data_IF_800854644116
#
_entry.id   IF_800854644116
#
_cell.length_a   1.000
_cell.length_b   1.000
_cell.length_c   1.000
_cell.angle_alpha   90.00
_cell.angle_beta   90.00
_cell.angle_gamma   90.00
#
_symmetry.space_group_name_H-M   'P 1'
#
loop_
_entity.id
_entity.type
_entity.pdbx_description
1 polymer ?
#
# COMPACT_ATOMS: atom_id res chain seq x y z
N UNK A 1 35.06 42.18 46.00
CA UNK A 1 33.73 41.99 46.98
C UNK A 1 32.41 41.53 45.98
N UNK A 2 31.74 40.19 46.18
CA UNK A 2 30.27 40.37 45.70
C UNK A 2 30.36 39.59 44.29
N UNK A 3 30.01 38.74 44.10
CA UNK A 3 29.42 37.75 43.19
C UNK A 3 28.76 36.35 43.85
N UNK A 4 29.42 36.41 44.38
CA UNK A 4 28.48 34.32 45.48
C UNK A 4 27.50 34.31 45.78
N UNK A 5 26.85 35.39 46.17
CA UNK A 5 25.66 35.76 46.95
C UNK A 5 24.20 35.55 46.18
N UNK A 6 24.46 36.22 44.95
CA UNK A 6 22.94 35.93 43.83
C UNK A 6 23.16 34.47 43.08
N UNK A 7 23.58 33.74 43.34
CA UNK A 7 23.35 32.65 42.81
C UNK A 7 23.22 31.50 43.25
N UNK A 8 23.69 31.41 44.58
CA UNK A 8 23.82 30.26 45.76
C UNK A 8 21.94 30.62 46.14
N UNK A 9 21.67 31.81 46.07
CA UNK A 9 20.24 32.38 46.52
C UNK A 9 19.20 31.60 45.31
N UNK A 10 19.75 31.92 43.87
CA UNK A 10 18.96 31.56 42.45
C UNK A 10 18.31 29.95 42.62
N UNK A 11 19.88 28.99 43.41
CA UNK A 11 20.01 27.90 43.22
C UNK A 11 18.91 27.13 44.20
N UNK A 12 18.79 27.65 45.66
CA UNK A 12 18.33 27.07 46.47
C UNK A 12 16.13 27.97 46.22
N UNK A 13 16.50 28.53 45.64
CA UNK A 13 14.98 28.57 45.30
C UNK A 13 14.00 27.62 44.62
N UNK A 14 15.29 27.54 43.36
CA UNK A 14 14.54 26.97 42.48
C UNK A 14 14.40 24.98 42.52
N UNK A 15 15.23 24.65 43.70
CA UNK A 15 15.16 23.31 44.18
C UNK A 15 13.93 23.61 45.43
N UNK A 16 13.90 24.68 46.16
CA UNK A 16 12.72 24.53 46.70
C UNK A 16 10.96 24.56 46.01
N UNK A 17 11.59 25.12 45.00
CA UNK A 17 9.90 25.34 43.74
C UNK A 17 9.66 23.82 43.33
N UNK A 18 10.85 23.21 42.96
CA UNK A 18 10.94 21.51 42.77
C UNK A 18 10.45 20.65 43.59
N UNK A 19 10.75 21.01 44.40
CA UNK A 19 10.60 20.15 45.73
C UNK A 19 9.07 20.39 46.36
N UNK A 20 8.23 21.51 46.27
CA UNK A 20 6.92 21.72 46.90
C UNK A 20 6.12 21.60 45.64
N UNK A 21 6.50 21.34 43.83
CA UNK A 21 5.52 20.60 43.06
C UNK A 21 5.41 19.38 42.75
N UNK A 22 7.07 18.94 43.52
CA UNK A 22 6.54 17.07 43.72
C UNK A 22 6.15 16.66 44.49
N UNK A 23 5.69 17.62 46.21
CA UNK A 23 4.35 17.10 47.03
C UNK A 23 3.05 17.57 46.36
N UNK A 24 3.16 18.38 46.16
CA UNK A 24 1.79 18.61 45.39
C UNK A 24 1.35 17.50 44.11
N UNK A 25 2.41 16.92 43.40
CA UNK A 25 1.67 16.00 42.47
C UNK A 25 1.41 14.78 43.16
N UNK A 26 1.98 14.45 44.12
CA UNK A 26 1.96 13.24 44.58
C UNK A 26 0.80 13.28 45.54
N UNK A 27 0.23 14.25 45.96
CA UNK A 27 -1.01 14.64 46.79
C UNK A 27 -2.05 14.31 46.14
N UNK A 28 -2.27 14.97 44.78
CA UNK A 28 -3.33 14.70 43.99
C UNK A 28 -3.35 13.37 43.09
N UNK A 29 -2.08 12.60 42.61
CA UNK A 29 -1.97 11.05 42.74
C UNK A 29 -3.08 9.99 43.18
N UNK A 30 -2.69 10.60 44.98
CA UNK A 30 -3.61 9.63 45.85
C UNK A 30 -5.02 10.01 46.61
N UNK A 31 -5.58 11.08 45.15
CA UNK A 31 -6.75 11.41 46.02
C UNK A 31 -7.74 10.43 45.43
N UNK A 32 -8.80 9.86 46.50
CA UNK A 32 -9.82 9.05 46.00
C UNK A 32 -10.63 9.82 45.09
N UNK A 33 -10.68 8.64 43.78
CA UNK A 33 -11.78 9.92 42.69
C UNK A 33 -13.37 9.67 43.27
N UNK A 34 -13.78 10.82 42.90
CA UNK A 34 -14.94 11.10 43.59
C UNK A 34 -16.12 10.07 42.90
N UNK A 35 -17.07 9.25 43.43
CA UNK A 35 -17.66 8.13 42.77
C UNK A 35 -18.82 8.96 41.55
N UNK A 36 -18.62 7.97 40.79
CA UNK A 36 -19.22 8.33 39.28
C UNK A 36 -21.16 7.95 39.62
N UNK A 37 -21.54 8.99 39.85
CA UNK A 37 -23.34 8.70 39.73
C UNK A 37 -23.73 8.76 38.94
N UNK A 38 -24.22 7.03 37.74
CA UNK A 38 -24.45 6.63 36.80
C UNK A 38 -25.79 7.45 36.47
N UNK A 39 -25.39 8.10 35.53
CA UNK A 39 -26.21 9.25 34.22
C UNK A 39 -27.39 7.89 34.04
N UNK A 40 -28.20 8.48 33.91
CA UNK A 40 -29.65 7.88 33.85
C UNK A 40 -29.22 7.38 31.80
N UNK A 41 -29.57 6.33 31.69
CA UNK A 41 -29.62 6.02 30.32
C UNK A 41 -30.24 6.32 29.48
N UNK A 42 -30.22 7.33 28.52
CA UNK A 42 -31.21 7.73 27.34
C UNK A 42 -30.74 6.96 26.47
N UNK A 43 -31.40 6.43 26.00
CA UNK A 43 -31.76 5.63 24.55
C UNK A 43 -31.58 6.72 23.41
N UNK A 44 -30.00 5.91 22.72
CA UNK A 44 -29.67 7.14 21.32
C UNK A 44 -31.12 6.63 20.20
N UNK A 45 -31.56 7.81 19.47
CA UNK A 45 -32.78 7.44 18.77
C UNK A 45 -31.70 6.75 17.69
N UNK A 46 -32.96 5.72 16.82
CA UNK A 46 -32.69 4.77 15.49
C UNK A 46 -32.25 5.48 14.27
N UNK A 47 -31.32 6.17 14.41
CA UNK A 47 -30.81 6.54 13.14
C UNK A 47 -30.44 5.02 12.47
N UNK A 48 -30.68 4.64 11.02
CA UNK A 48 -30.62 3.77 10.27
C UNK A 48 -29.29 3.51 9.95
N UNK A 49 -28.62 2.60 10.51
CA UNK A 49 -26.95 2.61 10.33
C UNK A 49 -27.52 1.99 8.35
N UNK A 50 -25.89 3.67 8.09
CA UNK A 50 -25.41 3.21 6.34
C UNK A 50 -25.54 1.54 6.20
N UNK A 51 -25.38 0.98 4.99
CA UNK A 51 -25.71 -0.29 5.04
C UNK A 51 -24.22 -0.98 4.43
N UNK A 52 -23.87 -2.18 5.64
CA UNK A 52 -22.48 -2.05 6.08
C UNK A 52 -21.73 -1.97 4.30
N UNK A 53 -20.44 -1.31 4.36
CA UNK A 53 -20.21 -1.48 2.41
C UNK A 53 -19.56 -2.77 2.72
N UNK A 54 -19.95 -3.53 1.62
CA UNK A 54 -19.78 -4.98 1.70
C UNK A 54 -18.56 -5.22 2.14
N UNK A 55 -17.89 -5.76 3.23
CA UNK A 55 -16.81 -6.38 3.67
C UNK A 55 -16.54 -7.42 2.62
N UNK A 56 -15.15 -6.97 1.95
CA UNK A 56 -14.43 -7.67 1.35
C UNK A 56 -13.94 -9.13 2.07
N UNK A 57 -14.42 -9.38 1.86
CA UNK A 57 -13.72 -11.01 2.26
C UNK A 57 -12.79 -10.93 1.14
N UNK A 58 -10.82 -11.31 1.76
CA UNK A 58 -10.61 -11.97 0.50
C UNK A 58 -10.85 -13.02 0.29
N UNK A 59 -10.97 -12.66 -1.40
CA UNK A 59 -11.60 -14.19 -1.97
C UNK A 59 -10.67 -15.44 -1.14
N UNK A 60 -11.60 -16.39 -1.14
CA UNK A 60 -10.78 -17.74 -1.06
C UNK A 60 -9.82 -18.05 -1.86
N UNK A 61 -8.68 -17.75 -1.89
CA UNK A 61 -8.04 -18.01 -2.64
C UNK A 61 -8.03 -18.72 -4.07
N UNK A 62 -8.24 -17.26 -4.97
CA UNK A 62 -8.53 -18.43 -6.15
C UNK A 62 -7.26 -19.27 -6.33
N UNK A 63 -7.39 -20.31 -6.68
CA UNK A 63 -6.40 -21.30 -6.75
C UNK A 63 -5.12 -21.07 -7.88
N UNK A 64 -4.07 -20.05 -6.94
CA UNK A 64 -3.08 -19.26 -8.16
C UNK A 64 -2.89 -19.78 -9.34
N UNK A 65 -2.75 -19.70 -10.36
CA UNK A 65 -3.06 -20.23 -11.71
C UNK A 65 -1.84 -21.52 -11.91
N UNK A 66 -2.33 -22.38 -11.61
CA UNK A 66 -1.04 -23.73 -12.07
C UNK A 66 -0.66 -23.31 -13.33
N UNK A 67 0.86 -23.34 -13.81
CA UNK A 67 1.45 -23.80 -14.99
C UNK A 67 2.44 -22.45 -15.27
N UNK A 68 2.97 -22.07 -16.52
CA UNK A 68 4.22 -21.89 -16.84
C UNK A 68 3.57 -19.57 -16.13
N UNK A 69 5.24 -19.41 -15.55
CA UNK A 69 5.20 -18.25 -14.97
C UNK A 69 4.30 -17.24 -15.87
N UNK A 70 4.47 -17.89 -17.12
CA UNK A 70 3.83 -16.76 -18.23
C UNK A 70 1.82 -16.68 -18.13
N UNK A 71 1.99 -18.29 -18.18
CA UNK A 71 -0.09 -18.03 -17.53
C UNK A 71 0.07 -17.70 -16.07
N UNK A 72 0.89 -17.79 -14.93
CA UNK A 72 0.64 -16.72 -13.78
C UNK A 72 0.39 -15.49 -13.89
N UNK A 73 1.12 -14.89 -14.81
CA UNK A 73 0.60 -13.35 -15.16
C UNK A 73 -0.12 -13.56 -16.27
N UNK A 74 -0.30 -13.59 -17.35
CA UNK A 74 -1.37 -13.36 -18.52
C UNK A 74 -2.81 -13.86 -18.21
N UNK A 75 -2.82 -14.84 -17.71
CA UNK A 75 -4.64 -15.40 -17.13
C UNK A 75 -4.89 -14.46 -16.53
N UNK A 76 -4.70 -14.21 -15.20
CA UNK A 76 -5.44 -13.30 -14.48
C UNK A 76 -5.36 -11.87 -15.43
N UNK A 77 -4.46 -11.47 -15.73
CA UNK A 77 -4.71 -9.67 -17.00
C UNK A 77 -5.82 -10.29 -17.48
N UNK A 78 -5.80 -11.05 -18.31
CA UNK A 78 -6.84 -11.65 -19.89
C UNK A 78 -8.22 -11.78 -19.11
N UNK A 79 -8.35 -12.37 -17.75
CA UNK A 79 -9.40 -12.45 -17.23
C UNK A 79 -10.53 -11.12 -16.53
N UNK A 80 -9.53 -10.33 -16.43
CA UNK A 80 -9.81 -8.76 -15.87
C UNK A 80 -10.10 -8.21 -17.06
N UNK A 81 -9.55 -8.35 -18.55
CA UNK A 81 -9.78 -7.57 -19.60
C UNK A 81 -11.05 -7.92 -20.07
N UNK A 82 -11.50 -9.87 -20.40
CA UNK A 82 -12.81 -9.85 -20.58
C UNK A 82 -13.93 -9.30 -19.96
N UNK A 83 -13.88 -9.29 -18.41
CA UNK A 83 -14.97 -8.66 -17.83
C UNK A 83 -15.19 -7.25 -18.19
N UNK A 84 -14.33 -6.42 -18.91
CA UNK A 84 -14.63 -5.24 -19.31
C UNK A 84 -14.46 -4.93 -20.64
N UNK A 85 -14.61 -6.22 -22.08
CA UNK A 85 -14.67 -6.26 -22.80
C UNK A 85 -14.00 -6.04 -23.97
N UNK A 86 -12.21 -5.91 -23.15
CA UNK A 86 -11.38 -5.46 -23.97
C UNK A 86 -10.43 -6.74 -24.09
N UNK A 87 -9.89 -6.66 -25.62
CA UNK A 87 -8.96 -7.55 -26.58
C UNK A 87 -7.82 -8.09 -25.32
N UNK A 88 -7.69 -9.63 -25.33
CA UNK A 88 -6.54 -10.21 -24.40
C UNK A 88 -5.31 -9.84 -24.67
N UNK A 89 -4.20 -9.63 -23.94
CA UNK A 89 -3.09 -9.41 -24.02
C UNK A 89 -2.33 -10.70 -24.64
N UNK A 90 -1.17 -10.65 -25.29
CA UNK A 90 -0.57 -11.75 -25.63
C UNK A 90 1.05 -11.47 -24.87
N UNK A 91 1.56 -12.80 -24.60
CA UNK A 91 2.77 -12.89 -24.04
C UNK A 91 3.87 -13.00 -24.91
N UNK A 92 4.69 -11.85 -24.26
CA UNK A 92 5.97 -11.51 -25.19
C UNK A 92 7.40 -11.79 -24.86
N UNK A 93 8.31 -12.90 -25.04
CA UNK A 93 9.18 -13.21 -24.43
C UNK A 93 10.35 -12.16 -24.53
N UNK A 94 10.20 -11.26 -25.30
CA UNK A 94 11.23 -9.97 -25.16
C UNK A 94 10.66 -8.99 -23.83
N UNK A 95 9.58 -8.73 -23.76
CA UNK A 95 9.59 -8.33 -22.93
C UNK A 95 9.87 -9.08 -21.17
N UNK A 96 9.65 -9.84 -21.54
CA UNK A 96 9.93 -10.92 -20.55
C UNK A 96 10.79 -10.98 -19.93
N UNK A 97 11.84 -10.82 -20.85
CA UNK A 97 13.44 -10.78 -21.04
C UNK A 97 14.03 -9.47 -20.55
N UNK A 98 13.43 -8.85 -20.79
CA UNK A 98 13.31 -7.33 -20.65
C UNK A 98 12.93 -7.18 -18.91
N UNK A 99 12.05 -7.50 -18.22
CA UNK A 99 11.70 -7.90 -17.01
C UNK A 99 12.66 -8.11 -16.01
N UNK A 100 12.88 -9.62 -16.64
CA UNK A 100 14.04 -10.37 -16.07
C UNK A 100 15.44 -9.34 -15.99
N UNK A 101 15.65 -8.63 -17.05
CA UNK A 101 16.89 -8.07 -16.80
C UNK A 101 16.50 -6.99 -16.09
N UNK A 102 15.96 -6.22 -15.77
CA UNK A 102 15.62 -5.35 -14.70
C UNK A 102 15.19 -5.71 -13.26
N UNK A 103 14.21 -6.86 -13.11
CA UNK A 103 14.42 -7.37 -12.07
C UNK A 103 15.86 -7.51 -11.20
N UNK A 104 16.55 -8.10 -12.25
CA UNK A 104 17.90 -8.44 -11.63
C UNK A 104 18.36 -7.42 -11.49
N UNK A 105 18.95 -5.89 -11.79
CA UNK A 105 19.13 -4.64 -11.26
C UNK A 105 18.77 -3.99 -9.96
N UNK A 106 17.49 -4.95 -9.50
CA UNK A 106 16.81 -5.03 -8.07
C UNK A 106 17.27 -5.99 -7.15
N UNK A 107 18.18 -6.67 -7.24
CA UNK A 107 18.44 -7.79 -6.64
C UNK A 107 18.61 -8.01 -5.26
N UNK A 108 19.76 -6.76 -5.57
CA UNK A 108 20.24 -6.31 -3.96
C UNK A 108 19.47 -5.35 -2.94
N UNK A 109 18.58 -4.55 -3.28
CA UNK A 109 18.09 -3.67 -2.53
C UNK A 109 16.25 -3.73 -2.65
N UNK A 110 16.09 -4.81 -3.86
CA UNK A 110 14.41 -4.91 -4.00
C UNK A 110 13.95 -3.93 -3.68
N UNK A 111 14.20 -2.94 -4.86
CA UNK A 111 13.12 -1.42 -4.12
C UNK A 111 12.40 -1.23 -5.70
N UNK A 112 11.30 -0.19 -5.20
CA UNK A 112 10.04 -0.71 -6.29
C UNK A 112 10.67 0.96 -7.23
N UNK A 113 11.53 0.96 -7.56
CA UNK A 113 12.27 1.44 -8.77
C UNK A 113 12.03 1.46 -10.04
N UNK A 114 11.40 2.20 -11.19
CA UNK A 114 10.84 1.91 -12.64
C UNK A 114 12.22 2.06 -12.88
N UNK A 115 12.12 0.91 -14.38
CA UNK A 115 13.20 1.02 -15.15
C UNK A 115 12.87 2.28 -16.21
N UNK A 116 13.94 2.59 -16.44
CA UNK A 116 14.08 3.74 -17.53
C UNK A 116 13.71 3.21 -19.29
N UNK A 117 13.19 1.93 -19.43
CA UNK A 117 12.69 1.48 -20.44
C UNK A 117 11.37 2.30 -21.40
N UNK A 118 11.23 1.92 -22.79
CA UNK A 118 9.96 2.04 -23.73
C UNK A 118 8.78 1.82 -22.86
N UNK A 119 8.71 0.52 -22.33
CA UNK A 119 7.21 0.20 -21.79
C UNK A 119 6.48 0.88 -20.97
N UNK A 120 5.43 0.49 -20.82
CA UNK A 120 4.49 0.46 -19.08
C UNK A 120 5.01 -0.40 -18.34
N UNK A 121 4.98 -0.04 -17.25
CA UNK A 121 5.57 -1.14 -16.38
C UNK A 121 4.66 -1.18 -14.66
N UNK A 122 4.77 -2.31 -13.99
CA UNK A 122 3.75 -2.38 -12.86
C UNK A 122 5.18 -3.02 -12.25
N UNK A 123 5.21 -2.94 -10.88
CA UNK A 123 6.24 -3.40 -10.00
C UNK A 123 4.86 -3.94 -8.78
N UNK A 124 6.03 -4.53 -8.38
CA UNK A 124 5.42 -5.15 -6.65
C UNK A 124 6.80 -6.07 -5.72
N UNK A 125 6.52 -5.81 -4.45
CA UNK A 125 7.49 -6.16 -3.63
C UNK A 125 6.77 -6.69 -2.16
N UNK A 126 7.14 -7.86 -1.83
CA UNK A 126 6.32 -8.53 -0.54
C UNK A 126 7.93 -9.11 0.30
N UNK A 127 7.74 -8.93 1.31
CA UNK A 127 8.80 -9.46 2.40
C UNK A 127 8.46 -11.08 2.29
N UNK A 128 10.04 -11.72 2.59
CA UNK A 128 10.23 -13.33 2.85
C UNK A 128 10.35 -13.34 1.27
N UNK A 129 10.08 -14.73 0.99
CA UNK A 129 10.47 -15.33 -0.42
C UNK A 129 9.25 -16.44 -0.83
N UNK A 130 7.88 -16.23 -0.54
CA UNK A 130 7.09 -16.82 -1.08
C UNK A 130 6.35 -16.57 -1.72
N UNK A 131 6.32 -15.10 -1.96
CA UNK A 131 5.22 -14.52 -3.36
C UNK A 131 5.24 -15.02 -4.24
N UNK A 132 4.06 -15.86 -4.73
CA UNK A 132 3.73 -15.69 -6.35
C UNK A 132 3.70 -14.87 -6.81
N UNK A 133 3.83 -15.04 -8.14
CA UNK A 133 2.86 -13.83 -9.60
C UNK A 133 1.46 -12.89 -9.32
N UNK A 134 1.14 -14.62 -8.81
CA UNK A 134 -0.50 -14.52 -8.61
C UNK A 134 -1.05 -13.11 -8.10
N UNK A 135 -0.11 -13.17 -6.16
CA UNK A 135 -0.13 -11.87 -5.47
C UNK A 135 -0.20 -10.97 -6.09
N UNK A 136 1.07 -10.79 -6.79
CA UNK A 136 1.20 -9.14 -7.67
C UNK A 136 -0.31 -8.75 -8.21
N UNK A 137 -0.36 -9.72 -8.86
CA UNK A 137 -1.59 -9.41 -10.26
C UNK A 137 -2.89 -9.26 -9.50
N UNK A 138 -2.93 -9.80 -8.37
CA UNK A 138 -4.23 -9.60 -7.67
C UNK A 138 -4.50 -8.20 -6.63
N UNK A 139 -2.91 -7.71 -6.36
CA UNK A 139 -3.15 -6.35 -5.60
C UNK A 139 -3.24 -5.25 -6.77
N UNK A 140 -2.93 -5.71 -7.77
CA UNK A 140 -3.06 -4.25 -9.01
C UNK A 140 -4.59 -4.68 -9.58
N UNK A 141 -5.31 -5.75 -9.19
CA UNK A 141 -6.63 -6.24 -9.82
C UNK A 141 -7.61 -5.06 -8.72
N UNK A 142 -7.30 -5.41 -7.71
CA UNK A 142 -7.86 -4.60 -6.60
C UNK A 142 -8.03 -3.04 -6.53
N UNK A 143 -6.56 -2.36 -7.13
CA UNK A 143 -7.20 -1.19 -7.17
C UNK A 143 -8.33 -0.22 -8.19
N UNK A 144 -8.85 -1.95 -8.73
CA UNK A 144 -9.92 -1.28 -9.82
C UNK A 144 -11.16 -0.55 -8.81
N UNK A 145 -10.90 -0.98 -7.49
CA UNK A 145 -11.93 -0.42 -6.62
C UNK A 145 -11.89 1.04 -6.07
N UNK A 146 -10.86 1.66 -6.79
CA UNK A 146 -10.16 3.20 -6.07
C UNK A 146 -10.73 3.88 -7.67
N UNK A 147 -10.60 3.13 -8.72
CA UNK A 147 -10.17 3.83 -9.89
C UNK A 147 -11.80 3.96 -10.19
N UNK A 148 -12.27 5.96 -10.19
CA UNK A 148 -13.16 6.41 -10.74
C UNK A 148 -12.87 6.43 -12.43
N UNK A 149 -13.73 5.48 -13.32
CA UNK A 149 -13.63 5.78 -14.56
C UNK A 149 -14.49 7.10 -15.27
N UNK A 150 -15.27 7.80 -14.54
CA UNK A 150 -15.70 9.11 -15.17
C UNK A 150 -15.36 9.99 -15.21
N UNK A 151 -14.31 10.34 -13.85
CA UNK A 151 -13.65 11.49 -13.12
C UNK A 151 -12.03 11.24 -13.90
N UNK A 152 -11.76 9.99 -14.24
CA UNK A 152 -10.14 9.44 -14.65
C UNK A 152 -9.44 9.74 -13.63
N UNK A 153 -9.51 9.00 -12.18
CA UNK A 153 -9.28 10.01 -10.88
C UNK A 153 -9.03 8.64 -10.20
N UNK A 154 -8.07 7.91 -9.48
CA UNK A 154 -7.87 7.29 -8.40
C UNK A 154 -8.60 8.39 -7.29
N UNK A 155 -9.54 7.24 -6.29
CA UNK A 155 -10.18 8.13 -5.35
C UNK A 155 -9.91 8.62 -4.20
N UNK A 156 -9.65 9.35 -3.52
CA UNK A 156 -8.79 9.73 -2.26
C UNK A 156 -7.04 9.84 -2.13
N UNK A 157 -6.44 9.18 -1.58
CA UNK A 157 -4.88 8.99 -1.57
C UNK A 157 -4.71 7.86 -2.42
N UNK A 158 -5.62 6.84 -2.55
CA UNK A 158 -5.43 5.42 -3.70
C UNK A 158 -4.72 5.44 -4.79
N UNK A 159 -3.92 4.70 -4.78
CA UNK A 159 -3.18 4.02 -5.87
C UNK A 159 -4.08 3.16 -7.04
N UNK A 160 -4.31 3.91 -8.66
CA UNK A 160 -5.25 3.26 -9.38
C UNK A 160 -4.24 2.87 -10.74
N UNK A 161 -2.68 3.30 -10.83
CA UNK A 161 -2.16 3.25 -12.08
C UNK A 161 -1.97 1.69 -12.49
N UNK A 162 -1.71 0.65 -11.43
CA UNK A 162 -1.45 -0.62 -11.80
C UNK A 162 -2.01 -1.22 -12.34
N UNK A 163 -3.99 -0.89 -11.74
CA UNK A 163 -5.35 -1.88 -12.48
C UNK A 163 -5.41 -0.75 -13.66
N UNK A 164 -5.20 0.36 -13.76
CA UNK A 164 -5.29 1.19 -15.48
C UNK A 164 -4.32 0.59 -16.82
N UNK A 165 -2.97 0.33 -15.74
CA UNK A 165 -2.04 -0.01 -17.07
C UNK A 165 -2.55 -2.02 -17.57
N UNK A 166 -3.09 -2.25 -16.78
CA UNK A 166 -3.80 -3.84 -16.82
C UNK A 166 -5.12 -3.59 -17.88
N UNK A 167 -5.55 -3.03 -17.64
CA UNK A 167 -6.69 -2.38 -18.74
C UNK A 167 -6.48 -1.63 -19.68
N UNK A 168 -5.40 -1.45 -19.80
CA UNK A 168 -4.97 -0.18 -20.86
C UNK A 168 -5.04 -0.69 -22.35
N UNK A 169 -6.30 -0.42 -23.00
CA UNK A 169 -7.41 -0.92 -24.28
C UNK A 169 -5.83 -0.85 -25.45
N UNK A 170 -5.04 0.02 -25.39
CA UNK A 170 -3.86 -0.11 -26.64
C UNK A 170 -3.37 -1.07 -26.14
N UNK A 171 -2.69 -1.44 -25.51
CA UNK A 171 -1.70 -2.37 -24.40
C UNK A 171 -1.83 -3.77 -25.28
N UNK A 172 -1.11 -4.07 -25.78
CA UNK A 172 -1.23 -5.68 -26.62
C UNK A 172 -0.48 -7.00 -25.77
N UNK A 173 0.50 -6.47 -25.91
CA UNK A 173 1.88 -7.28 -25.13
C UNK A 173 2.27 -7.51 -23.94
N UNK A 174 2.20 -8.52 -23.31
CA UNK A 174 2.14 -8.20 -21.58
C UNK A 174 4.42 -9.39 -21.38
N UNK A 175 5.18 -8.74 -20.84
CA UNK A 175 6.08 -9.97 -20.34
C UNK A 175 6.63 -9.32 -19.26
N UNK A 176 6.88 -10.80 -18.11
CA UNK A 176 6.78 -10.06 -16.80
C UNK A 176 8.04 -11.37 -16.46
N UNK A 177 8.30 -10.70 -15.68
CA UNK A 177 9.68 -11.96 -14.10
C UNK A 177 9.20 -11.56 -12.62
N UNK A 178 9.49 -12.72 -12.16
CA UNK A 178 9.82 -12.53 -10.56
C UNK A 178 11.11 -12.87 -10.07
N UNK A 179 11.89 -12.83 -8.94
CA UNK A 179 12.85 -13.35 -8.12
C UNK A 179 12.92 -12.76 -6.77
N UNK A 180 13.04 -13.89 -5.79
CA UNK A 180 13.63 -13.27 -4.84
C UNK A 180 15.16 -12.55 -4.75
N UNK A 181 14.95 -11.29 -4.04
CA UNK A 181 16.26 -10.51 -4.07
C UNK A 181 16.88 -11.29 -2.65
N UNK A 182 18.00 -10.68 -3.13
CA UNK A 182 19.38 -11.36 -2.00
C UNK A 182 18.85 -10.87 -0.41
N UNK A 183 19.80 -11.49 -0.01
CA UNK A 183 19.77 -10.56 1.86
C UNK A 183 18.58 -10.67 2.43
N UNK A 184 17.60 -11.71 2.30
CA UNK A 184 16.22 -11.66 2.53
C UNK A 184 15.44 -10.34 2.67
N UNK A 185 15.69 -9.33 1.48
CA UNK A 185 15.13 -8.19 1.11
C UNK A 185 13.55 -8.80 0.49
N UNK A 186 13.69 -9.59 -0.20
CA UNK A 186 12.03 -9.90 -0.40
C UNK A 186 11.79 -10.76 -1.50
N UNK A 187 10.69 -10.33 -2.43
CA UNK A 187 10.29 -11.26 -3.43
C UNK A 187 10.32 -8.98 -4.27
N UNK A 188 10.58 -9.11 -5.75
CA UNK A 188 10.42 -8.31 -6.75
C UNK A 188 9.63 -8.82 -7.54
N UNK A 189 8.60 -8.57 -8.56
CA UNK A 189 8.08 -8.92 -9.37
C UNK A 189 8.22 -7.58 -10.25
N UNK A 190 8.03 -7.65 -11.32
CA UNK A 190 7.91 -6.45 -12.53
C UNK A 190 7.02 -7.46 -13.68
N UNK A 191 6.17 -6.11 -14.05
CA UNK A 191 5.36 -7.12 -15.51
C UNK A 191 6.06 -5.82 -16.51
N UNK A 192 5.91 -6.05 -17.98
CA UNK A 192 6.18 -4.79 -18.93
C UNK A 192 5.06 -5.08 -19.69
N UNK A 193 4.37 -3.36 -20.46
CA UNK A 193 2.98 -3.61 -21.22
C UNK A 193 4.15 -3.06 -22.47
N UNK A 194 2.93 -3.34 -23.77
CA UNK A 194 3.67 -3.00 -24.86
C UNK A 194 2.19 -3.04 -26.04
N UNK A 195 2.03 -2.21 -26.73
CA UNK A 195 2.37 -0.57 -26.48
C UNK A 195 1.99 -0.11 -24.69
N UNK A 196 3.13 1.11 -24.03
CA UNK A 196 2.71 1.30 -22.87
C UNK A 196 1.59 2.03 -22.37
N UNK A 197 1.06 2.05 -21.39
CA UNK A 197 -0.45 2.70 -20.96
C UNK A 197 -0.09 4.13 -19.92
N UNK A 198 -1.13 4.15 -19.00
CA UNK A 198 -1.48 5.35 -18.72
C UNK A 198 -0.85 6.93 -18.99
N UNK A 199 -1.26 7.30 -20.31
CA UNK A 199 -1.19 8.74 -20.50
C UNK A 199 -1.57 9.65 -19.90
N UNK A 200 -1.21 10.55 -19.21
CA UNK A 200 -1.66 11.57 -18.35
C UNK A 200 -2.97 12.36 -19.24
N UNK A 201 -4.19 12.06 -18.92
CA UNK A 201 -5.12 12.82 -19.28
C UNK A 201 -5.96 11.92 -20.05
N UNK A 202 -5.40 10.38 -20.76
CA UNK A 202 -6.55 9.63 -21.74
C UNK A 202 -7.06 8.46 -20.33
N UNK A 203 -7.87 7.73 -20.68
CA UNK A 203 -8.72 6.86 -20.19
C UNK A 203 -8.01 5.81 -20.63
N UNK A 204 -7.76 4.61 -19.71
CA UNK A 204 -7.51 3.00 -20.27
C UNK A 204 -8.62 2.54 -21.01
N UNK A 205 -9.90 2.54 -21.32
CA UNK A 205 -10.46 1.52 -22.06
C UNK A 205 -11.90 2.78 -22.46
#
# INVERSE_FOLDING_TARGET
MATSSSTNKLIVFTLSLILVAFQVVHADYYRPRPPVTPTPYVPKPWIPLPSPKPVYRPPTIPSLPAGSIARQFLDPHNALRSRLGLPPLVWDSKLANYAKWWANQRRYDCSLTHSTGPYGENLFWGSGSSWAPGFAVHSWVVEGSTYNYNTNSCDGSGMCGHYTQMVWRDTKRLGCASLVCDNGAGVFITCNYDPPGNYVGEKPY
#
